data_IF_082629928492
#
_entry.id   IF_082629928492
#
_cell.length_a   1.000
_cell.length_b   1.000
_cell.length_c   1.000
_cell.angle_alpha   90.00
_cell.angle_beta   90.00
_cell.angle_gamma   90.00
#
_symmetry.space_group_name_H-M   'P 1'
#
loop_
_entity.id
_entity.type
_entity.pdbx_description
1 polymer ?
#
# COMPACT_ATOMS: atom_id res chain seq x y z
N UNK A 1 -40.31 -36.99 30.12
CA UNK A 1 -40.60 -35.80 31.40
C UNK A 1 -39.41 -35.24 31.15
N UNK A 2 -39.31 -34.25 30.45
CA UNK A 2 -39.65 -32.55 31.34
C UNK A 2 -38.73 -32.42 32.33
N UNK A 3 -38.54 -31.26 32.50
CA UNK A 3 -37.77 -29.91 31.82
C UNK A 3 -37.38 -29.24 32.72
N UNK A 4 -36.44 -28.47 31.76
CA UNK A 4 -35.74 -27.61 32.32
C UNK A 4 -36.24 -26.57 33.75
N UNK A 5 -35.27 -25.84 34.29
CA UNK A 5 -34.89 -24.60 35.76
C UNK A 5 -34.19 -23.85 35.61
N UNK A 6 -35.02 -22.57 35.51
CA UNK A 6 -34.59 -21.24 34.29
C UNK A 6 -34.34 -19.91 34.80
N UNK A 7 -32.38 -19.89 34.42
CA UNK A 7 -32.21 -18.29 34.27
C UNK A 7 -32.16 -17.49 33.39
N UNK A 8 -32.65 -17.76 32.22
CA UNK A 8 -32.63 -16.86 31.24
C UNK A 8 -32.57 -15.22 31.37
N UNK A 9 -30.55 -15.08 31.04
CA UNK A 9 -30.33 -14.09 31.06
C UNK A 9 -30.81 -12.73 30.09
N UNK A 10 -32.22 -12.66 30.63
CA UNK A 10 -33.01 -11.65 29.54
C UNK A 10 -32.71 -10.08 30.05
N UNK A 11 -32.29 -9.26 29.16
CA UNK A 11 -31.77 -8.18 29.18
C UNK A 11 -33.39 -7.31 29.01
N UNK A 12 -34.08 -7.26 29.90
CA UNK A 12 -35.56 -6.89 29.23
C UNK A 12 -35.58 -5.01 28.75
N UNK A 13 -34.96 -4.08 28.58
CA UNK A 13 -34.65 -3.41 28.31
C UNK A 13 -34.17 -3.40 26.49
N UNK A 14 -33.80 -3.79 25.33
CA UNK A 14 -34.00 -3.41 24.12
C UNK A 14 -35.18 -2.71 23.63
N UNK A 15 -35.48 -1.94 24.07
CA UNK A 15 -36.12 -0.64 23.21
C UNK A 15 -35.66 -0.40 21.97
N UNK A 16 -36.79 -1.10 20.85
CA UNK A 16 -37.00 -0.12 20.12
C UNK A 16 -35.17 -0.27 18.64
N UNK A 17 -34.77 -1.15 18.74
CA UNK A 17 -33.54 -1.06 17.83
C UNK A 17 -34.33 -0.72 16.35
N UNK A 18 -35.04 -1.22 15.89
CA UNK A 18 -35.72 -1.32 14.54
C UNK A 18 -36.34 -0.24 14.37
N UNK A 19 -36.76 0.50 15.25
CA UNK A 19 -37.12 1.88 14.78
C UNK A 19 -36.25 2.85 14.49
N UNK A 20 -34.88 2.62 14.83
CA UNK A 20 -33.52 3.62 14.63
C UNK A 20 -33.17 3.55 13.02
N UNK A 21 -33.91 2.60 12.19
CA UNK A 21 -33.26 2.18 10.87
C UNK A 21 -34.13 2.54 9.80
N UNK A 22 -35.43 3.13 10.38
CA UNK A 22 -36.66 3.43 9.29
C UNK A 22 -36.79 4.99 9.23
N UNK A 23 -35.84 5.37 8.20
CA UNK A 23 -35.98 7.14 7.54
C UNK A 23 -37.73 7.27 7.17
N UNK A 24 -38.14 8.22 7.79
CA UNK A 24 -39.80 8.24 7.16
C UNK A 24 -39.30 8.76 5.74
N UNK A 25 -39.83 8.64 4.93
CA UNK A 25 -39.95 8.78 3.60
C UNK A 25 -40.96 10.33 3.23
N UNK A 26 -40.34 11.02 2.98
CA UNK A 26 -40.51 12.55 2.18
C UNK A 26 -41.63 12.47 1.81
N UNK A 27 -42.78 13.38 2.94
CA UNK A 27 -43.58 14.24 1.76
C UNK A 27 -42.90 15.83 2.20
N UNK A 28 -43.27 16.66 1.02
CA UNK A 28 -43.75 17.97 0.88
C UNK A 28 -42.65 19.00 1.09
N UNK A 29 -41.92 20.02 0.13
CA UNK A 29 -41.52 21.22 0.20
C UNK A 29 -41.73 22.17 -0.51
N UNK A 30 -42.16 23.10 -0.10
CA UNK A 30 -40.87 24.26 -0.46
C UNK A 30 -41.03 25.56 0.58
N UNK A 31 -40.20 26.51 0.54
CA UNK A 31 -38.90 26.54 0.20
C UNK A 31 -38.26 27.43 1.26
N UNK A 32 -36.65 27.39 1.45
CA UNK A 32 -35.91 27.95 2.46
C UNK A 32 -34.60 27.81 2.67
N UNK A 33 -33.24 28.03 1.97
CA UNK A 33 -32.22 28.36 2.46
C UNK A 33 -31.36 27.47 3.78
N UNK A 34 -31.14 26.16 3.27
CA UNK A 34 -29.53 26.10 4.05
C UNK A 34 -29.14 24.47 3.14
N UNK A 35 -28.79 24.39 2.25
CA UNK A 35 -28.12 23.02 1.58
C UNK A 35 -27.09 22.49 2.73
N UNK A 36 -27.48 21.23 3.25
CA UNK A 36 -26.58 20.51 4.30
C UNK A 36 -25.28 20.44 3.00
N UNK A 37 -23.94 20.33 3.10
CA UNK A 37 -22.91 20.29 2.54
C UNK A 37 -23.34 18.55 1.92
N UNK A 38 -22.70 18.51 0.54
CA UNK A 38 -23.35 16.61 0.07
C UNK A 38 -22.41 15.96 1.18
N UNK A 39 -23.34 14.68 1.23
CA UNK A 39 -22.75 13.51 2.42
C UNK A 39 -21.41 13.27 1.62
N UNK A 40 -20.09 13.86 2.92
CA UNK A 40 -18.71 13.13 2.26
C UNK A 40 -19.21 11.68 1.15
N UNK A 41 -19.12 11.72 0.17
CA UNK A 41 -18.77 10.67 -1.10
C UNK A 41 -17.93 9.96 0.15
N UNK A 42 -18.32 8.97 0.65
CA UNK A 42 -17.94 8.32 0.95
C UNK A 42 -16.54 7.63 0.15
N UNK A 43 -15.59 7.94 0.51
CA UNK A 43 -13.77 8.09 0.08
C UNK A 43 -14.44 6.21 -0.45
N UNK A 44 -14.65 5.94 -1.82
CA UNK A 44 -14.48 3.90 -2.46
C UNK A 44 -13.29 4.16 -1.63
N UNK A 45 -12.98 3.22 -1.13
CA UNK A 45 -11.83 2.46 -0.58
C UNK A 45 -10.54 2.45 -1.97
N UNK A 46 -9.82 3.17 -1.78
CA UNK A 46 -9.31 4.07 -3.33
C UNK A 46 -8.70 2.47 -3.97
N UNK A 47 -8.98 2.49 -5.80
CA UNK A 47 -8.96 1.10 -5.87
C UNK A 47 -7.83 0.43 -6.09
N UNK A 48 -6.43 1.23 -5.30
CA UNK A 48 -5.10 0.94 -5.32
C UNK A 48 -5.05 0.06 -4.58
N UNK A 49 -5.46 0.02 -2.78
CA UNK A 49 -5.26 -1.65 -2.63
C UNK A 49 -5.11 -3.12 -2.91
N UNK A 50 -5.19 -3.09 -4.28
CA UNK A 50 -4.90 -4.05 -5.55
C UNK A 50 -3.94 -4.55 -5.37
N UNK A 51 -3.36 -5.85 -4.79
CA UNK A 51 -2.23 -6.51 -5.04
C UNK A 51 -1.76 -6.19 -6.41
N UNK A 52 -0.67 -5.68 -6.73
CA UNK A 52 0.43 -5.69 -7.84
C UNK A 52 -0.38 -6.67 -9.09
N UNK A 53 -0.77 -5.67 -10.04
CA UNK A 53 -1.73 -6.30 -11.05
C UNK A 53 0.18 -7.02 -12.01
N UNK A 54 0.02 -8.32 -12.33
CA UNK A 54 1.23 -8.28 -12.90
C UNK A 54 1.00 -8.61 -14.39
N UNK A 55 0.27 -8.08 -15.05
CA UNK A 55 -0.04 -8.18 -16.56
C UNK A 55 0.62 -7.16 -17.04
N UNK A 56 0.80 -6.03 -16.50
CA UNK A 56 1.68 -4.74 -16.86
C UNK A 56 3.20 -4.71 -15.97
N UNK A 57 3.87 -4.65 -16.14
CA UNK A 57 5.20 -4.07 -15.25
C UNK A 57 5.29 -2.78 -15.00
N UNK A 58 4.92 -2.73 -13.90
CA UNK A 58 5.15 -1.21 -13.14
C UNK A 58 6.17 -1.47 -12.26
N UNK A 59 7.61 -0.05 -12.33
CA UNK A 59 8.92 -0.96 -11.77
C UNK A 59 8.60 0.02 -9.99
N UNK A 60 7.63 0.69 -9.59
CA UNK A 60 7.14 1.15 -8.74
C UNK A 60 5.55 1.66 -8.72
N UNK A 61 4.79 1.81 -7.08
CA UNK A 61 3.43 1.76 -7.09
C UNK A 61 3.84 3.05 -6.47
N UNK A 62 2.75 4.29 -7.02
CA UNK A 62 2.57 5.86 -6.02
C UNK A 62 1.48 5.20 -5.46
N UNK A 63 1.35 5.93 -4.02
CA UNK A 63 0.01 5.92 -3.68
C UNK A 63 -0.67 6.78 -4.47
N UNK A 64 -1.83 6.99 -4.92
CA UNK A 64 -2.66 8.32 -5.76
C UNK A 64 -3.11 8.22 -4.84
N UNK A 65 -3.94 9.97 -4.55
CA UNK A 65 -5.41 9.92 -3.26
C UNK A 65 -5.10 9.49 -2.23
N UNK A 66 -4.19 9.61 -1.55
CA UNK A 66 -4.66 9.98 -0.31
C UNK A 66 -3.90 11.06 0.61
N UNK A 67 -4.39 11.71 1.61
CA UNK A 67 -4.09 13.02 2.23
C UNK A 67 -2.70 12.93 3.12
N UNK A 68 -2.29 11.68 2.99
CA UNK A 68 -1.07 11.18 4.06
C UNK A 68 -0.18 10.24 3.10
N UNK A 69 0.80 10.58 3.21
CA UNK A 69 2.03 9.66 2.91
C UNK A 69 2.49 8.24 3.23
N UNK A 70 2.59 7.38 2.41
CA UNK A 70 2.80 5.94 2.43
C UNK A 70 3.32 5.76 3.80
N UNK A 71 2.83 4.77 4.57
CA UNK A 71 3.77 4.23 5.79
C UNK A 71 4.62 3.49 5.72
N UNK A 72 4.67 2.25 4.86
CA UNK A 72 5.19 1.65 4.47
C UNK A 72 5.91 1.51 3.36
N UNK A 73 7.27 1.30 3.09
CA UNK A 73 7.81 0.82 1.42
C UNK A 73 8.30 -0.50 1.19
N UNK A 74 7.35 -1.29 0.45
CA UNK A 74 7.67 -2.51 0.18
C UNK A 74 8.62 -2.87 -1.01
N UNK A 75 9.61 -3.38 -0.80
CA UNK A 75 10.36 -4.09 -2.14
C UNK A 75 9.74 -5.37 -2.74
N UNK A 76 10.29 -5.32 -3.81
CA UNK A 76 9.27 -7.09 -3.88
C UNK A 76 10.43 -7.69 -5.07
N UNK A 77 11.20 -8.30 -5.14
CA UNK A 77 12.02 -9.25 -5.93
C UNK A 77 11.43 -10.53 -6.32
N UNK A 78 11.41 -11.25 -7.67
CA UNK A 78 11.57 -12.71 -7.75
C UNK A 78 12.26 -13.36 -8.01
N UNK A 79 11.85 -14.13 -7.32
CA UNK A 79 12.77 -15.45 -6.57
C UNK A 79 12.99 -16.78 -7.68
N UNK A 80 13.82 -16.70 -8.96
CA UNK A 80 13.27 -17.48 -10.05
C UNK A 80 13.32 -19.26 -9.79
N UNK A 81 13.87 -19.61 -8.56
CA UNK A 81 14.46 -20.84 -8.17
C UNK A 81 12.90 -21.58 -7.75
N UNK A 82 12.13 -20.41 -6.51
CA UNK A 82 11.45 -20.94 -6.31
C UNK A 82 9.79 -20.84 -7.19
N UNK A 83 10.00 -19.52 -7.86
CA UNK A 83 8.89 -18.94 -8.38
C UNK A 83 8.02 -17.80 -7.74
N UNK A 84 8.58 -17.54 -6.86
CA UNK A 84 7.69 -17.09 -5.59
C UNK A 84 8.71 -15.42 -5.72
N UNK A 85 7.55 -14.22 -5.15
CA UNK A 85 8.18 -13.02 -4.84
C UNK A 85 8.35 -12.98 -3.53
N UNK A 86 10.06 -12.15 -3.07
CA UNK A 86 10.28 -12.30 -2.36
C UNK A 86 9.97 -10.50 -1.70
N UNK A 87 9.74 -10.68 -0.90
CA UNK A 87 9.47 -9.29 -0.34
C UNK A 87 9.72 -8.59 0.68
N UNK A 88 10.49 -7.46 1.03
CA UNK A 88 10.71 -6.44 2.35
C UNK A 88 9.44 -5.58 2.62
N UNK A 89 8.94 -5.71 3.47
CA UNK A 89 8.35 -4.20 4.01
C UNK A 89 8.87 -3.14 5.24
N UNK A 90 9.60 -1.88 4.87
CA UNK A 90 10.28 -0.96 5.61
C UNK A 90 9.48 -0.22 5.67
N UNK A 91 9.16 0.26 6.93
CA UNK A 91 8.54 1.94 7.46
C UNK A 91 9.43 3.16 7.02
N UNK A 92 8.64 3.73 6.28
CA UNK A 92 9.20 5.48 6.18
C UNK A 92 10.00 6.08 7.50
N UNK A 93 9.18 5.69 8.08
CA UNK A 93 9.87 6.44 9.43
C UNK A 93 11.17 6.09 9.75
N UNK A 94 12.20 4.50 9.17
CA UNK A 94 12.53 4.15 9.68
C UNK A 94 13.62 4.50 8.26
N UNK A 95 13.35 5.25 7.38
CA UNK A 95 14.16 5.53 6.56
C UNK A 95 15.26 6.56 6.64
N UNK A 96 16.77 6.83 6.71
CA UNK A 96 17.16 7.54 7.25
C UNK A 96 18.39 7.95 5.98
N UNK A 97 18.22 7.09 4.88
CA UNK A 97 19.08 7.88 3.67
C UNK A 97 18.11 7.46 2.65
N UNK A 98 18.39 8.38 1.42
CA UNK A 98 18.32 8.22 0.22
C UNK A 98 18.98 8.35 -0.74
N UNK A 99 20.16 7.70 -1.20
CA UNK A 99 21.17 7.84 -1.73
C UNK A 99 21.49 7.68 -3.56
N UNK A 100 21.25 8.82 -4.40
CA UNK A 100 21.29 8.53 -5.51
C UNK A 100 22.89 8.31 -5.86
N UNK A 101 23.38 7.38 -6.62
CA UNK A 101 24.58 7.08 -6.58
C UNK A 101 24.41 6.92 -7.94
N UNK A 102 25.11 7.82 -9.15
CA UNK A 102 25.64 7.76 -10.49
C UNK A 102 24.10 7.29 -10.86
N UNK A 103 24.34 7.34 -12.29
CA UNK A 103 22.93 7.33 -13.27
C UNK A 103 21.72 6.01 -12.90
N UNK A 104 22.76 4.62 -12.46
CA UNK A 104 22.15 3.61 -12.46
C UNK A 104 21.45 2.78 -10.96
N UNK A 105 22.06 3.51 -9.88
CA UNK A 105 22.01 2.69 -8.45
C UNK A 105 21.42 3.85 -7.51
N UNK A 106 20.33 3.08 -6.50
CA UNK A 106 19.61 4.05 -5.28
C UNK A 106 20.07 3.47 -4.16
N UNK A 107 20.60 3.95 -3.07
CA UNK A 107 20.58 3.12 -1.80
C UNK A 107 20.05 3.18 -1.18
N UNK A 108 19.49 2.98 -0.65
CA UNK A 108 18.23 2.73 0.57
C UNK A 108 18.83 2.52 2.31
N UNK A 109 18.85 3.55 3.06
CA UNK A 109 19.48 3.01 4.46
C UNK A 109 17.92 3.31 5.69
N UNK A 110 17.74 1.95 6.38
CA UNK A 110 16.75 1.95 7.45
C UNK A 110 17.68 2.00 8.37
N UNK A 111 18.75 2.00 8.65
CA UNK A 111 19.77 1.68 9.47
C UNK A 111 19.62 0.46 10.06
N UNK A 112 19.00 -0.20 10.56
CA UNK A 112 19.01 -1.74 10.41
C UNK A 112 19.43 -2.51 9.77
N UNK A 113 18.79 -2.43 8.06
CA UNK A 113 19.12 -2.73 6.88
C UNK A 113 19.30 -1.42 6.13
N UNK A 114 20.23 -2.30 4.97
CA UNK A 114 20.54 -1.33 3.70
C UNK A 114 19.56 -2.10 2.54
N UNK A 115 19.32 -1.17 1.40
CA UNK A 115 19.26 -1.73 0.25
C UNK A 115 19.71 -1.40 -1.16
N UNK A 116 20.25 -1.57 -1.81
CA UNK A 116 20.64 -1.15 -3.37
C UNK A 116 19.99 -1.61 -4.28
N UNK A 117 18.98 -0.66 -5.32
CA UNK A 117 18.43 -0.57 -5.98
C UNK A 117 19.39 -0.49 -7.53
N UNK A 118 19.38 -0.95 -8.22
CA UNK A 118 20.07 -1.43 -9.18
C UNK A 118 18.99 -1.26 -10.96
N UNK A 119 19.02 0.08 -11.89
CA UNK A 119 18.06 0.09 -12.51
C UNK A 119 18.56 1.22 -13.52
N UNK A 120 17.28 1.70 -14.51
CA UNK A 120 17.08 2.92 -15.32
C UNK A 120 16.00 3.81 -14.80
N UNK A 121 15.97 5.47 -15.03
CA UNK A 121 14.62 6.18 -14.03
C UNK A 121 14.71 6.48 -12.46
N UNK A 122 15.85 6.05 -11.69
CA UNK A 122 15.77 5.69 -10.40
C UNK A 122 15.56 7.08 -10.08
N UNK A 123 15.93 8.33 -10.73
CA UNK A 123 16.16 9.81 -9.72
C UNK A 123 14.90 9.85 -10.12
N UNK A 124 13.75 9.62 -10.85
CA UNK A 124 12.55 9.48 -10.47
C UNK A 124 11.87 8.68 -8.94
N UNK A 125 12.24 7.28 -9.06
CA UNK A 125 12.34 6.79 -8.04
C UNK A 125 12.86 7.27 -6.75
N UNK A 126 13.89 7.92 -6.75
CA UNK A 126 14.32 8.59 -5.58
C UNK A 126 13.96 9.24 -5.17
N UNK A 127 13.06 10.86 -5.82
CA UNK A 127 12.39 11.75 -5.57
C UNK A 127 10.83 10.98 -5.42
N UNK A 128 10.41 10.03 -5.68
CA UNK A 128 9.06 9.59 -4.77
C UNK A 128 9.11 9.02 -3.46
N UNK A 129 10.45 8.08 -3.64
CA UNK A 129 10.51 7.79 -2.16
C UNK A 129 10.57 9.06 -1.05
N UNK A 130 11.77 9.63 -1.47
CA UNK A 130 11.60 11.12 -0.72
C UNK A 130 10.61 11.86 -0.59
N UNK A 131 9.30 11.51 -1.20
CA UNK A 131 8.42 12.54 -0.75
C UNK A 131 7.20 11.61 -0.16
N UNK A 132 7.47 10.16 0.26
CA UNK A 132 6.91 9.27 0.68
C UNK A 132 5.82 8.76 0.29
N UNK A 133 5.57 8.87 -1.14
CA UNK A 133 4.57 8.37 -2.03
C UNK A 133 4.52 6.98 -2.91
N UNK A 134 6.05 6.66 -2.46
CA UNK A 134 6.22 5.16 -3.53
C UNK A 134 5.62 3.89 -2.19
N UNK A 135 4.37 3.57 -2.74
CA UNK A 135 4.07 1.95 -1.74
C UNK A 135 4.92 0.87 -1.97
N UNK A 136 5.23 0.59 -3.28
CA UNK A 136 6.12 -0.73 -3.67
C UNK A 136 7.07 -0.67 -4.64
N UNK A 137 8.10 -1.41 -4.80
CA UNK A 137 8.73 -1.11 -5.80
C UNK A 137 8.93 -2.33 -6.26
N UNK A 138 9.32 -3.04 -7.76
CA UNK A 138 9.34 -3.81 -7.92
C UNK A 138 10.46 -4.34 -9.39
N UNK A 139 11.02 -5.53 -8.81
CA UNK A 139 12.22 -5.65 -9.41
C UNK A 139 11.50 -6.50 -10.83
N UNK A 140 11.99 -6.29 -11.79
CA UNK A 140 11.89 -7.06 -13.37
C UNK A 140 12.13 -8.30 -13.32
N UNK A 141 11.32 -9.12 -13.43
CA UNK A 141 11.29 -10.65 -14.23
C UNK A 141 11.03 -10.87 -15.54
N UNK A 142 12.37 -11.77 -16.03
CA UNK A 142 11.61 -11.99 -17.41
C UNK A 142 11.36 -12.62 -17.85
N UNK A 143 10.93 -13.61 -16.52
CA UNK A 143 10.29 -14.75 -16.25
C UNK A 143 8.63 -14.96 -16.49
N UNK A 144 8.55 -13.43 -15.86
CA UNK A 144 6.99 -12.59 -15.30
C UNK A 144 6.51 -11.92 -16.60
N UNK A 145 7.05 -11.15 -17.17
CA UNK A 145 6.94 -10.11 -18.40
C UNK A 145 7.85 -10.49 -19.67
N UNK A 146 7.36 -11.10 -20.71
CA UNK A 146 8.64 -11.58 -21.87
C UNK A 146 8.57 -10.34 -22.62
N UNK A 147 8.22 -9.02 -22.93
CA UNK A 147 8.65 -7.75 -23.35
C UNK A 147 9.60 -7.24 -22.00
N UNK A 148 10.86 -6.61 -22.65
CA UNK A 148 11.27 -5.59 -21.98
C UNK A 148 10.70 -4.46 -22.01
N UNK A 149 10.51 -3.79 -20.93
CA UNK A 149 9.96 -2.39 -20.56
C UNK A 149 11.05 -1.28 -21.36
N UNK A 150 10.00 -0.55 -21.93
CA UNK A 150 10.39 0.59 -22.63
C UNK A 150 10.37 2.26 -21.55
N UNK A 151 11.68 2.35 -20.56
CA UNK A 151 11.35 3.35 -19.58
C UNK A 151 12.47 3.43 -18.38
N UNK A 152 11.43 3.61 -17.30
CA UNK A 152 11.75 3.14 -16.30
C UNK A 152 11.91 1.88 -15.68
N UNK A 153 13.13 1.13 -14.89
CA UNK A 153 13.52 -0.29 -14.85
C UNK A 153 13.83 -0.56 -13.39
N UNK A 154 13.35 -1.55 -12.62
CA UNK A 154 14.42 -1.71 -11.46
C UNK A 154 14.67 -3.27 -12.05
N UNK A 155 16.16 -3.37 -12.50
CA UNK A 155 16.87 -4.32 -12.72
C UNK A 155 17.20 -5.65 -11.57
N UNK A 156 17.40 -4.78 -10.14
CA UNK A 156 18.00 -5.44 -8.76
C UNK A 156 17.40 -4.76 -7.79
N UNK A 157 17.00 -5.50 -6.96
CA UNK A 157 16.93 -5.40 -5.25
C UNK A 157 17.90 -6.35 -4.62
N UNK A 158 18.89 -5.42 -4.06
CA UNK A 158 19.77 -5.93 -3.09
C UNK A 158 19.51 -6.00 -1.91
N UNK A 159 19.82 -6.43 -0.60
CA UNK A 159 19.58 -6.31 0.28
C UNK A 159 21.16 -6.76 0.51
N UNK A 160 22.13 -5.61 1.37
CA UNK A 160 23.24 -5.63 1.61
C UNK A 160 23.63 -6.30 3.26
N UNK A 161 24.29 -7.43 2.86
CA UNK A 161 24.58 -7.64 4.33
C UNK A 161 25.86 -7.29 4.91
N UNK A 162 25.76 -7.56 6.14
CA UNK A 162 27.49 -6.81 6.83
C UNK A 162 28.60 -7.76 6.44
N UNK A 163 28.37 -8.79 5.98
CA UNK A 163 28.95 -9.95 5.58
C UNK A 163 29.95 -9.50 3.85
N UNK A 164 29.10 -8.89 3.13
CA UNK A 164 29.38 -8.25 1.48
C UNK A 164 30.13 -7.10 1.92
N UNK A 165 30.37 -6.22 2.96
CA UNK A 165 31.19 -4.68 2.94
C UNK A 165 32.63 -5.51 3.22
N UNK A 166 32.93 -6.85 3.90
CA UNK A 166 34.18 -6.49 4.14
C UNK A 166 35.61 -7.67 2.98
N UNK A 167 34.64 -7.43 1.66
CA UNK A 167 35.56 -7.93 0.60
C UNK A 167 35.72 -7.19 -0.44
N UNK A 168 36.66 -5.52 -0.02
CA UNK A 168 37.13 -5.29 -0.67
C UNK A 168 38.80 -4.73 0.18
#
# INVERSE_FOLDING_TARGET
MSDRNPNGWEPKNMGNWQAMFEQPRRDGQPPGQSAPPPPAQDDAPGEDDRAPDFTDYRPWIVQRVRSRPALMLELRRYEPRSGLWQGWAMPYHGLYAVEYVGARMLSLDFGARQFVIEGRGLDALARHIQQGTVETVLEYAPQVWAAQPVGAMVAAIKEVRAQDATLR
#
